data_IF_401641715475
#
_entry.id   IF_401641715475
#
_cell.length_a   1.000
_cell.length_b   1.000
_cell.length_c   1.000
_cell.angle_alpha   90.00
_cell.angle_beta   90.00
_cell.angle_gamma   90.00
#
_symmetry.space_group_name_H-M   'P 1'
#
loop_
_entity.id
_entity.type
_entity.pdbx_description
1 polymer ?
#
# COMPACT_ATOMS: atom_id res chain seq x y z
N UNK A 1 -41.49 -22.79 -14.91
CA UNK A 1 -42.58 -23.02 -14.97
C UNK A 1 -42.74 -24.50 -15.02
N UNK A 2 -44.17 -25.22 -14.70
CA UNK A 2 -44.13 -26.71 -14.51
C UNK A 2 -44.73 -26.90 -16.07
N UNK A 3 -44.82 -28.05 -16.68
CA UNK A 3 -45.58 -28.46 -17.60
C UNK A 3 -47.43 -28.45 -17.49
N UNK A 4 -47.58 -28.89 -16.66
CA UNK A 4 -49.28 -28.50 -15.91
C UNK A 4 -49.77 -27.01 -16.00
N UNK A 5 -48.71 -26.30 -15.95
CA UNK A 5 -49.25 -24.66 -15.79
C UNK A 5 -49.36 -24.48 -17.39
N UNK A 6 -48.20 -24.52 -18.18
CA UNK A 6 -48.59 -24.67 -19.68
C UNK A 6 -49.49 -25.30 -20.13
N UNK A 7 -50.11 -26.41 -19.89
CA UNK A 7 -50.90 -27.35 -20.35
C UNK A 7 -52.38 -26.69 -20.40
N UNK A 8 -52.42 -26.21 -18.96
CA UNK A 8 -53.73 -25.16 -18.64
C UNK A 8 -54.24 -24.39 -19.11
N UNK A 9 -52.86 -23.32 -19.98
CA UNK A 9 -53.10 -22.54 -20.65
C UNK A 9 -53.22 -22.21 -22.23
N UNK A 10 -53.56 -23.88 -21.86
CA UNK A 10 -53.88 -24.57 -23.86
C UNK A 10 -53.06 -24.51 -24.60
N UNK A 11 -51.75 -24.50 -23.89
CA UNK A 11 -50.52 -24.84 -24.97
C UNK A 11 -50.45 -25.97 -25.81
N UNK A 12 -50.22 -26.31 -26.74
CA UNK A 12 -50.06 -27.77 -27.31
C UNK A 12 -49.05 -28.38 -27.11
N UNK A 13 -48.92 -29.77 -27.05
CA UNK A 13 -47.49 -30.44 -26.89
C UNK A 13 -46.31 -30.30 -27.48
N UNK A 14 -46.44 -29.63 -28.94
CA UNK A 14 -45.18 -29.63 -29.72
C UNK A 14 -44.34 -27.86 -29.36
N UNK A 15 -45.24 -26.92 -28.56
CA UNK A 15 -45.38 -26.13 -28.23
C UNK A 15 -44.70 -26.13 -26.72
N UNK A 16 -44.99 -26.57 -25.78
CA UNK A 16 -44.79 -27.02 -24.56
C UNK A 16 -43.28 -27.11 -24.62
N UNK A 17 -43.16 -28.65 -25.80
CA UNK A 17 -41.46 -28.75 -25.50
C UNK A 17 -40.61 -27.76 -25.58
N UNK A 18 -40.74 -27.37 -27.26
CA UNK A 18 -40.28 -26.11 -27.64
C UNK A 18 -39.43 -24.99 -26.21
N UNK A 19 -41.05 -24.91 -25.54
CA UNK A 19 -41.04 -23.20 -24.67
C UNK A 19 -40.37 -23.97 -23.26
N UNK A 20 -40.15 -25.43 -23.15
CA UNK A 20 -39.47 -26.27 -22.16
C UNK A 20 -37.99 -26.26 -22.36
N UNK A 21 -37.71 -26.47 -23.50
CA UNK A 21 -36.30 -26.25 -24.12
C UNK A 21 -35.33 -25.35 -24.21
N UNK A 22 -36.19 -23.98 -24.64
CA UNK A 22 -35.67 -22.28 -24.23
C UNK A 22 -35.74 -22.25 -23.21
N UNK A 23 -36.38 -22.24 -21.62
CA UNK A 23 -36.50 -21.61 -20.57
C UNK A 23 -35.44 -22.86 -20.28
N UNK A 24 -35.34 -24.37 -20.61
CA UNK A 24 -34.22 -24.88 -19.75
C UNK A 24 -32.40 -24.66 -19.72
N UNK A 25 -32.47 -24.13 -21.07
CA UNK A 25 -31.39 -23.13 -21.92
C UNK A 25 -30.92 -22.00 -21.51
N UNK A 26 -31.93 -21.33 -21.06
CA UNK A 26 -32.01 -20.08 -20.54
C UNK A 26 -32.42 -19.93 -18.77
N UNK A 27 -32.74 -21.08 -18.12
CA UNK A 27 -32.44 -21.08 -16.79
C UNK A 27 -30.72 -21.32 -16.72
N UNK A 28 -29.89 -22.35 -17.81
CA UNK A 28 -28.89 -22.93 -16.97
C UNK A 28 -27.89 -21.61 -17.39
N UNK A 29 -28.06 -20.97 -19.05
CA UNK A 29 -27.16 -19.70 -19.34
C UNK A 29 -27.87 -18.69 -18.04
N UNK A 30 -28.69 -18.12 -17.48
CA UNK A 30 -28.76 -17.42 -16.24
C UNK A 30 -27.88 -17.41 -14.86
N UNK A 31 -27.80 -19.08 -14.47
CA UNK A 31 -26.97 -19.61 -13.30
C UNK A 31 -25.56 -19.54 -14.00
N UNK A 32 -25.18 -19.67 -14.96
CA UNK A 32 -23.63 -19.21 -15.59
C UNK A 32 -23.62 -17.93 -15.14
N UNK A 33 -24.64 -17.27 -15.70
CA UNK A 33 -23.94 -15.72 -15.62
C UNK A 33 -23.59 -15.07 -14.01
N UNK A 34 -24.85 -15.56 -13.05
CA UNK A 34 -24.95 -15.17 -12.27
C UNK A 34 -23.87 -15.49 -11.50
N UNK A 35 -23.10 -16.74 -11.56
CA UNK A 35 -21.90 -17.86 -10.89
C UNK A 35 -20.75 -16.68 -11.21
N UNK A 36 -20.55 -16.44 -12.35
CA UNK A 36 -19.26 -15.42 -13.07
C UNK A 36 -19.72 -14.02 -12.95
N UNK A 37 -20.60 -13.55 -12.35
CA UNK A 37 -20.87 -12.13 -12.38
C UNK A 37 -20.63 -12.18 -10.35
N UNK A 38 -20.73 -13.38 -9.63
CA UNK A 38 -20.79 -13.35 -8.19
C UNK A 38 -19.02 -13.58 -8.01
N UNK A 39 -18.23 -14.48 -9.11
CA UNK A 39 -17.07 -14.43 -8.78
C UNK A 39 -16.12 -13.53 -9.56
N UNK A 40 -17.02 -12.08 -9.93
CA UNK A 40 -16.01 -11.17 -10.66
C UNK A 40 -16.43 -10.12 -9.78
N UNK A 41 -17.64 -10.52 -8.81
CA UNK A 41 -17.86 -9.30 -7.88
C UNK A 41 -16.64 -10.01 -6.35
N UNK A 42 -16.61 -10.63 -6.17
CA UNK A 42 -15.64 -11.31 -5.30
C UNK A 42 -14.29 -10.93 -5.31
N UNK A 43 -13.89 -10.98 -6.77
CA UNK A 43 -12.57 -10.65 -7.48
C UNK A 43 -12.16 -8.95 -6.84
N UNK A 44 -13.48 -8.49 -7.40
CA UNK A 44 -13.31 -7.08 -7.66
C UNK A 44 -13.03 -6.49 -5.85
N UNK A 45 -13.95 -6.96 -5.52
CA UNK A 45 -13.60 -6.59 -3.58
C UNK A 45 -12.54 -6.99 -3.09
N UNK A 46 -11.83 -7.71 -3.10
CA UNK A 46 -10.59 -8.28 -3.28
C UNK A 46 -9.65 -7.44 -3.53
N UNK A 47 -9.54 -6.98 -4.85
CA UNK A 47 -8.85 -5.99 -5.20
C UNK A 47 -8.88 -4.24 -4.63
N UNK A 48 -9.92 -4.26 -4.83
CA UNK A 48 -10.40 -2.85 -4.01
C UNK A 48 -9.75 -2.91 -2.36
N UNK A 49 -10.28 -4.01 -1.73
CA UNK A 49 -9.50 -4.21 -0.79
C UNK A 49 -8.05 -4.35 -0.12
N UNK A 50 -6.88 -4.74 -1.37
CA UNK A 50 -5.88 -4.81 -1.78
C UNK A 50 -5.34 -3.48 -2.41
N UNK A 51 -6.28 -2.69 -3.17
CA UNK A 51 -5.82 -1.16 -3.32
C UNK A 51 -6.00 -0.18 -2.37
N UNK A 52 -7.06 -0.23 -1.07
CA UNK A 52 -7.19 0.81 -0.62
C UNK A 52 -5.76 0.41 0.97
N UNK A 53 -5.38 -1.00 1.12
CA UNK A 53 -4.27 -1.19 1.93
C UNK A 53 -3.63 -0.46 0.88
N UNK A 54 -3.10 -0.43 -0.19
CA UNK A 54 -1.58 0.09 -0.64
C UNK A 54 -1.33 1.19 -0.78
N UNK A 55 -2.93 2.01 -1.38
CA UNK A 55 -3.15 3.68 -0.75
C UNK A 55 -3.03 3.72 0.52
N UNK A 56 -3.39 3.47 1.35
CA UNK A 56 -3.36 3.70 2.49
C UNK A 56 -1.82 3.60 3.47
N UNK A 57 -0.82 2.58 3.19
CA UNK A 57 0.22 2.36 3.14
C UNK A 57 1.15 3.37 2.73
N UNK A 58 0.93 3.44 1.46
CA UNK A 58 1.79 4.72 0.60
C UNK A 58 1.68 6.16 1.30
N UNK A 59 0.08 6.15 1.59
CA UNK A 59 0.18 8.19 2.26
C UNK A 59 0.60 7.53 3.40
N UNK A 60 0.27 6.95 4.26
CA UNK A 60 0.88 6.93 5.79
C UNK A 60 2.38 7.21 5.87
N UNK A 61 3.23 5.63 4.84
CA UNK A 61 5.04 5.97 4.72
C UNK A 61 5.20 7.45 4.06
N UNK A 62 4.45 8.37 3.25
CA UNK A 62 4.45 9.82 2.68
C UNK A 62 5.16 10.57 4.03
N UNK A 63 4.85 10.39 5.43
CA UNK A 63 5.58 11.23 5.99
C UNK A 63 6.51 10.85 6.46
N UNK A 64 6.84 9.77 6.38
CA UNK A 64 8.34 8.74 6.59
C UNK A 64 9.37 9.26 6.47
N UNK A 65 10.57 9.61 7.23
CA UNK A 65 11.80 9.38 6.36
C UNK A 65 12.71 8.34 6.85
N UNK A 66 12.63 7.50 5.43
CA UNK A 66 13.69 6.22 5.68
C UNK A 66 15.12 6.42 4.86
N UNK A 67 16.23 6.58 5.54
CA UNK A 67 17.26 6.28 5.26
C UNK A 67 17.52 5.74 4.00
N UNK A 68 17.09 4.84 2.99
CA UNK A 68 17.39 4.38 2.15
C UNK A 68 16.24 3.75 1.31
N UNK A 69 16.05 3.64 -0.19
CA UNK A 69 15.33 2.94 -1.09
C UNK A 69 14.55 1.50 -0.21
N UNK A 70 15.93 0.82 0.00
CA UNK A 70 15.91 -0.55 0.62
C UNK A 70 15.29 -0.57 2.18
N UNK A 71 15.50 0.53 3.09
CA UNK A 71 14.54 0.77 4.23
C UNK A 71 12.78 0.39 3.37
N UNK A 72 12.65 1.20 3.04
CA UNK A 72 11.08 2.05 2.36
C UNK A 72 10.56 0.56 2.09
N UNK A 73 11.26 -0.47 1.27
CA UNK A 73 11.46 -1.58 0.38
C UNK A 73 10.80 -2.63 1.42
N UNK A 74 11.68 -2.62 2.82
CA UNK A 74 11.62 -3.92 3.80
C UNK A 74 10.56 -3.49 4.67
N UNK A 75 10.30 -2.15 5.04
CA UNK A 75 9.05 -1.60 5.56
C UNK A 75 7.92 -2.55 4.40
N UNK A 76 7.70 -2.08 3.85
CA UNK A 76 6.65 -2.68 2.68
C UNK A 76 6.08 -4.36 2.49
N UNK A 77 7.52 -4.47 2.66
CA UNK A 77 7.35 -5.97 2.92
C UNK A 77 6.92 -6.43 4.28
N UNK A 78 7.66 -5.76 5.01
CA UNK A 78 6.96 -5.84 6.71
C UNK A 78 5.60 -5.60 7.00
N UNK A 79 4.89 -4.48 6.08
CA UNK A 79 3.66 -3.90 6.56
C UNK A 79 2.39 -5.09 5.64
N UNK A 80 3.31 -5.48 4.51
CA UNK A 80 2.08 -6.18 3.62
C UNK A 80 1.91 -8.04 4.01
N UNK A 81 3.40 -8.24 5.43
CA UNK A 81 3.37 -9.76 6.18
C UNK A 81 2.70 -9.43 7.48
N UNK A 82 2.32 -8.07 7.63
CA UNK A 82 1.49 -7.64 9.23
C UNK A 82 0.02 -7.65 8.88
N UNK A 83 -0.55 -7.89 7.63
CA UNK A 83 -1.86 -7.38 6.73
C UNK A 83 -2.55 -6.34 8.21
N UNK A 84 -2.27 -5.18 8.32
CA UNK A 84 -2.64 -4.34 9.66
C UNK A 84 -4.01 -3.82 9.11
N UNK A 85 -5.14 -4.40 10.14
CA UNK A 85 -6.23 -3.81 9.68
C UNK A 85 -6.61 -2.44 8.89
N UNK A 86 -6.97 -1.82 7.90
CA UNK A 86 -7.22 -0.66 7.53
C UNK A 86 -9.17 -0.46 7.84
N UNK A 87 -9.53 0.07 8.68
CA UNK A 87 -10.77 0.66 9.70
C UNK A 87 -10.91 2.65 8.66
N UNK A 88 -11.88 2.36 7.98
CA UNK A 88 -12.28 3.91 7.51
C UNK A 88 -10.71 4.65 6.33
N UNK A 89 -10.14 3.47 5.78
CA UNK A 89 -9.16 4.24 4.75
C UNK A 89 -7.62 4.44 5.36
N UNK A 90 -7.77 4.53 6.95
CA UNK A 90 -6.56 4.44 7.39
C UNK A 90 -6.14 3.21 8.44
N UNK A 91 -4.68 2.99 7.54
CA UNK A 91 -4.24 1.93 8.54
C UNK A 91 -3.90 2.14 10.19
N UNK A 92 -5.28 1.44 10.96
CA UNK A 92 -5.05 1.79 12.80
C UNK A 92 -3.70 0.63 13.07
N UNK A 93 -3.02 1.58 13.84
CA UNK A 93 -1.67 0.67 14.32
C UNK A 93 -0.68 0.95 13.67
N UNK A 94 -0.43 1.48 12.70
CA UNK A 94 0.59 2.01 11.60
C UNK A 94 1.56 2.75 12.63
N UNK A 95 1.18 3.53 13.60
CA UNK A 95 2.35 4.53 14.37
C UNK A 95 2.74 3.42 15.41
N UNK A 96 2.25 2.02 15.86
CA UNK A 96 2.50 1.32 16.77
C UNK A 96 3.78 0.45 15.85
N UNK A 97 3.50 0.16 14.82
CA UNK A 97 4.38 -0.78 13.54
C UNK A 97 5.87 0.15 13.83
N UNK A 98 5.45 1.12 13.23
CA UNK A 98 6.64 2.46 13.14
C UNK A 98 7.39 2.58 13.81
N UNK A 99 6.84 2.65 15.26
CA UNK A 99 7.82 2.40 16.65
C UNK A 99 8.53 1.29 16.76
N UNK A 100 7.87 -0.15 16.70
CA UNK A 100 8.16 -0.84 16.71
C UNK A 100 9.70 -1.49 15.18
N UNK A 101 9.17 -1.09 14.62
CA UNK A 101 10.47 -1.58 13.70
C UNK A 101 11.31 -0.18 13.59
N UNK A 102 11.35 0.74 14.16
CA UNK A 102 12.05 1.89 14.31
C UNK A 102 13.08 1.24 15.55
N UNK A 103 12.65 0.39 16.88
CA UNK A 103 13.53 0.21 17.74
C UNK A 103 14.11 -1.03 17.52
N UNK A 104 13.46 -1.81 16.34
CA UNK A 104 14.48 -3.65 15.58
C UNK A 104 15.44 -2.76 14.78
N UNK A 105 15.12 -1.57 14.07
CA UNK A 105 15.77 -1.36 12.93
C UNK A 105 16.24 0.48 12.41
N UNK A 106 16.66 0.58 13.63
CA UNK A 106 16.60 2.06 14.04
C UNK A 106 17.91 2.79 12.94
N UNK A 107 18.46 1.89 12.02
CA UNK A 107 19.60 2.39 10.93
C UNK A 107 18.61 2.84 9.37
N UNK A 108 17.27 1.93 9.63
CA UNK A 108 16.25 2.22 8.68
C UNK A 108 15.82 3.50 8.45
N UNK A 109 15.89 4.37 9.61
CA UNK A 109 15.01 5.48 9.35
C UNK A 109 16.62 6.54 9.74
N UNK A 110 15.78 7.48 8.67
CA UNK A 110 16.93 8.76 8.82
C UNK A 110 16.99 9.23 10.27
N UNK A 111 18.31 9.08 10.93
CA UNK A 111 18.38 9.65 12.26
C UNK A 111 18.20 11.21 12.10
N UNK A 112 17.37 12.44 12.88
CA UNK A 112 17.08 13.50 12.73
C UNK A 112 18.41 14.25 13.46
N UNK A 113 19.24 14.20 12.33
CA UNK A 113 20.97 14.57 12.46
C UNK A 113 20.30 16.55 12.11
N UNK A 114 19.70 17.08 13.01
CA UNK A 114 19.55 18.57 13.35
C UNK A 114 21.19 18.60 12.43
N UNK A 115 21.54 19.16 11.22
CA UNK A 115 23.04 19.81 11.19
C UNK A 115 23.73 18.38 10.23
N UNK A 116 23.08 18.12 9.23
CA UNK A 116 24.17 17.65 8.03
C UNK A 116 24.82 18.46 7.55
N UNK A 117 25.66 19.75 8.26
CA UNK A 117 26.30 20.75 7.69
C UNK A 117 27.50 19.90 6.57
N UNK A 118 26.72 20.51 5.05
CA UNK A 118 28.14 19.93 4.54
C UNK A 118 29.35 19.82 5.28
N UNK A 119 30.03 18.82 4.53
CA UNK A 119 31.69 18.65 4.85
C UNK A 119 32.16 19.04 3.59
N UNK A 120 32.33 20.33 3.47
CA UNK A 120 33.44 21.09 2.36
C UNK A 120 34.59 20.08 2.93
N UNK A 121 35.56 19.40 2.69
CA UNK A 121 36.43 19.42 2.57
C UNK A 121 36.80 18.65 4.19
N UNK A 122 36.94 17.60 4.67
CA UNK A 122 38.38 17.26 5.51
C UNK A 122 39.64 17.04 4.83
N UNK A 123 40.82 17.84 5.35
CA UNK A 123 41.68 17.54 4.73
C UNK A 123 42.50 16.32 5.71
N UNK A 124 42.86 15.06 5.46
CA UNK A 124 43.38 14.46 5.62
C UNK A 124 44.98 14.67 5.73
N UNK A 125 45.36 15.38 6.86
CA UNK A 125 46.95 15.93 7.25
C UNK A 125 46.83 17.00 8.17
N UNK A 126 47.85 16.88 9.33
CA UNK A 126 48.01 17.67 10.65
C UNK A 126 47.76 18.62 10.91
N UNK A 127 46.95 18.96 12.16
CA UNK A 127 46.96 19.83 13.34
C UNK A 127 47.27 21.00 12.77
N UNK A 128 46.56 22.01 13.01
CA UNK A 128 46.88 23.17 14.16
C UNK A 128 46.79 24.40 13.10
N UNK A 129 46.11 24.61 11.75
CA UNK A 129 46.02 25.48 10.86
C UNK A 129 44.95 26.64 11.07
N UNK A 130 44.24 26.03 11.83
CA UNK A 130 42.63 27.14 12.60
C UNK A 130 43.34 28.04 13.17
N UNK A 131 44.27 28.07 14.19
CA UNK A 131 44.61 28.61 15.60
C UNK A 131 45.50 29.77 15.30
N UNK A 132 46.50 29.22 14.37
CA UNK A 132 47.32 30.55 13.39
C UNK A 132 46.40 31.28 12.78
N UNK A 133 45.87 30.70 11.84
CA UNK A 133 44.87 31.60 10.80
C UNK A 133 44.10 32.45 11.36
N UNK A 134 42.97 32.46 12.67
CA UNK A 134 42.15 33.09 13.56
C UNK A 134 43.08 33.84 14.43
N UNK A 135 44.44 33.71 14.84
CA UNK A 135 45.24 34.55 15.47
C UNK A 135 45.85 35.96 14.55
N UNK A 136 46.48 35.40 13.28
CA UNK A 136 46.44 36.22 12.44
C UNK A 136 45.42 37.48 12.04
N UNK A 137 44.47 36.66 11.68
CA UNK A 137 43.24 37.66 11.47
C UNK A 137 42.70 38.74 12.82
N UNK A 138 42.74 38.20 13.79
CA UNK A 138 42.47 39.00 15.27
C UNK A 138 43.52 39.92 15.35
N UNK A 139 44.78 39.53 15.02
CA UNK A 139 46.04 40.39 15.19
C UNK A 139 45.73 41.95 14.10
N UNK A 140 45.26 41.37 12.83
CA UNK A 140 44.95 42.23 11.59
C UNK A 140 43.93 43.06 12.00
N UNK A 141 42.98 42.42 13.15
CA UNK A 141 41.67 43.22 12.79
C UNK A 141 41.68 44.10 14.50
N UNK A 142 42.85 44.21 15.19
CA UNK A 142 43.47 44.81 16.68
C UNK A 142 42.47 44.04 17.74
N UNK A 143 41.87 42.90 17.66
CA UNK A 143 40.78 42.52 18.49
C UNK A 143 42.29 41.21 19.65
N UNK A 144 42.99 41.59 20.34
CA UNK A 144 43.31 41.41 21.52
C UNK A 144 42.44 40.38 22.41
#
# INVERSE_FOLDING_TARGET
MKREELTAIGLEPEMLEKVMALHGRDVEKHKAQTADEAARAEKLAAQIGEMQYSAAASAAMGGVKFSSKSAKAAFEQALSAAKLPCENVALTGFDEFLNKYRADDEQAFEMQSADKQPVIMRPTGSQNLGEMQNAALREAFGLR
#
